data_IF_079029812486
#
_entry.id   IF_079029812486
#
_cell.length_a   1.000
_cell.length_b   1.000
_cell.length_c   1.000
_cell.angle_alpha   90.00
_cell.angle_beta   90.00
_cell.angle_gamma   90.00
#
_symmetry.space_group_name_H-M   'P 1'
#
loop_
_entity.id
_entity.type
_entity.pdbx_description
1 polymer ?
#
# COMPACT_ATOMS: atom_id res chain seq x y z
N UNK A 1 30.45 -85.18 16.47
CA UNK A 1 29.27 -85.87 17.46
C UNK A 1 28.42 -84.78 17.27
N UNK A 2 27.54 -85.02 17.57
CA UNK A 2 25.75 -84.45 17.70
C UNK A 2 25.94 -83.30 18.89
N UNK A 3 25.77 -82.05 18.79
CA UNK A 3 24.45 -81.98 18.96
C UNK A 3 23.65 -80.17 19.12
N UNK A 4 22.31 -80.29 18.62
CA UNK A 4 21.81 -79.49 18.15
C UNK A 4 21.30 -78.17 19.05
N UNK A 5 20.60 -77.03 18.73
CA UNK A 5 19.39 -76.45 19.22
C UNK A 5 18.99 -76.14 20.81
N UNK A 6 18.94 -74.75 21.29
CA UNK A 6 17.81 -74.16 20.89
C UNK A 6 17.53 -72.93 21.82
N UNK A 7 16.69 -72.18 21.35
CA UNK A 7 16.21 -70.61 21.19
C UNK A 7 15.59 -69.97 22.71
N UNK A 8 16.29 -68.66 23.01
CA UNK A 8 15.20 -68.18 23.39
C UNK A 8 15.14 -66.38 23.21
N UNK A 9 14.43 -65.60 22.41
CA UNK A 9 13.95 -64.48 22.69
C UNK A 9 13.26 -64.00 24.02
N UNK A 10 13.70 -63.49 24.61
CA UNK A 10 12.92 -62.57 25.40
C UNK A 10 13.24 -61.14 25.86
N UNK A 11 11.85 -60.40 24.73
CA UNK A 11 12.05 -58.81 24.95
C UNK A 11 11.80 -58.31 26.36
N UNK A 12 12.64 -57.14 26.67
CA UNK A 12 11.81 -56.28 27.57
C UNK A 12 12.65 -55.03 26.97
N UNK A 13 12.00 -54.54 26.00
CA UNK A 13 11.21 -52.74 26.24
C UNK A 13 11.12 -52.57 27.61
N UNK A 14 12.53 -52.29 28.35
CA UNK A 14 12.00 -51.43 29.06
C UNK A 14 12.14 -50.07 28.78
N UNK A 15 11.03 -49.36 28.36
CA UNK A 15 11.30 -47.85 28.17
C UNK A 15 10.73 -47.28 29.32
N UNK A 16 11.26 -46.61 30.19
CA UNK A 16 11.23 -45.23 31.07
C UNK A 16 11.75 -44.26 30.55
N UNK A 17 10.47 -43.69 29.33
CA UNK A 17 10.61 -41.85 29.46
C UNK A 17 10.16 -41.10 30.74
N UNK A 18 10.67 -40.24 30.90
CA UNK A 18 10.66 -39.29 31.46
C UNK A 18 11.69 -38.19 31.08
N UNK A 19 11.20 -36.95 29.96
CA UNK A 19 10.93 -35.52 29.82
C UNK A 19 12.66 -35.99 28.56
N UNK A 20 12.26 -36.01 26.95
CA UNK A 20 12.80 -35.93 26.28
C UNK A 20 14.38 -34.70 25.71
N UNK A 21 15.17 -35.43 25.32
CA UNK A 21 15.92 -34.65 23.99
C UNK A 21 16.62 -35.68 23.35
N UNK A 22 16.63 -36.20 21.99
CA UNK A 22 17.78 -37.01 21.35
C UNK A 22 18.82 -36.49 20.92
N UNK A 23 19.93 -37.00 22.09
CA UNK A 23 21.29 -36.65 21.71
C UNK A 23 21.92 -37.53 20.34
N UNK A 24 22.88 -36.86 19.52
CA UNK A 24 23.27 -37.23 18.27
C UNK A 24 24.63 -38.25 18.72
N UNK A 25 24.45 -39.22 17.96
CA UNK A 25 25.42 -40.07 18.34
C UNK A 25 26.46 -40.08 17.25
N UNK A 26 27.67 -39.46 18.27
CA UNK A 26 29.04 -39.65 17.16
C UNK A 26 30.52 -40.09 17.74
N UNK A 27 30.40 -40.96 17.11
CA UNK A 27 31.86 -41.57 17.35
C UNK A 27 32.34 -42.04 18.57
N UNK A 28 32.57 -43.16 18.92
CA UNK A 28 33.53 -43.42 20.13
C UNK A 28 34.92 -44.03 19.79
N UNK A 29 35.71 -43.73 20.34
CA UNK A 29 36.79 -44.15 20.00
C UNK A 29 37.20 -44.96 21.14
N UNK A 30 37.14 -46.57 20.47
CA UNK A 30 37.47 -47.50 21.67
C UNK A 30 39.01 -47.60 22.33
N UNK A 31 39.07 -47.52 23.05
CA UNK A 31 40.94 -47.76 23.43
C UNK A 31 40.94 -48.93 24.26
N UNK A 32 41.46 -50.19 23.90
CA UNK A 32 41.47 -51.41 24.57
C UNK A 32 42.57 -50.97 25.70
N UNK A 33 42.79 -51.06 26.67
CA UNK A 33 43.27 -50.13 27.99
C UNK A 33 44.42 -52.20 28.04
N UNK A 34 45.29 -52.10 27.64
CA UNK A 34 46.47 -53.18 28.97
C UNK A 34 47.01 -52.32 29.88
N UNK A 35 46.98 -53.04 30.83
CA UNK A 35 47.87 -52.86 32.35
C UNK A 35 47.62 -51.27 32.90
N UNK A 36 47.04 -50.93 33.96
CA UNK A 36 47.85 -50.75 35.08
C UNK A 36 48.54 -49.35 35.38
N UNK A 37 47.26 -47.83 34.90
CA UNK A 37 47.78 -46.52 35.56
C UNK A 37 46.33 -46.10 35.63
N UNK A 38 45.81 -45.32 36.96
CA UNK A 38 44.71 -44.68 37.32
C UNK A 38 45.10 -43.50 36.96
N UNK A 39 44.64 -43.68 35.41
CA UNK A 39 44.39 -41.62 34.64
C UNK A 39 42.95 -41.18 35.39
N UNK A 40 42.98 -40.55 36.37
CA UNK A 40 41.73 -39.56 36.68
C UNK A 40 41.80 -38.16 35.72
N UNK A 41 40.92 -38.69 34.56
CA UNK A 41 40.87 -37.58 33.83
C UNK A 41 39.81 -36.93 33.98
N UNK A 42 39.87 -35.67 34.57
CA UNK A 42 38.61 -35.03 34.79
C UNK A 42 37.80 -34.39 33.07
N UNK A 43 37.10 -35.26 33.27
CA UNK A 43 35.61 -34.83 32.37
C UNK A 43 35.53 -33.39 32.79
N UNK A 44 35.97 -32.33 31.93
CA UNK A 44 35.12 -31.24 32.07
C UNK A 44 34.00 -31.08 31.78
N UNK A 45 33.02 -31.30 32.50
CA UNK A 45 31.49 -31.26 31.07
C UNK A 45 31.37 -29.97 30.96
N UNK A 46 30.88 -30.61 29.42
CA UNK A 46 30.92 -29.80 28.17
C UNK A 46 29.74 -28.41 28.63
N UNK A 47 30.59 -27.25 28.88
CA UNK A 47 28.92 -26.90 29.29
C UNK A 47 27.98 -26.79 28.04
N UNK A 48 26.94 -26.94 28.65
CA UNK A 48 25.70 -26.46 27.65
C UNK A 48 26.02 -24.89 27.21
N UNK A 49 25.81 -25.12 25.87
CA UNK A 49 26.16 -23.80 25.31
C UNK A 49 24.01 -23.09 25.59
N UNK A 50 24.20 -21.90 26.42
CA UNK A 50 23.35 -21.22 26.26
C UNK A 50 22.22 -21.06 25.16
N UNK A 51 21.03 -21.40 25.20
CA UNK A 51 20.24 -21.28 23.91
C UNK A 51 20.32 -19.76 23.38
N UNK A 52 20.73 -19.36 22.07
CA UNK A 52 20.22 -17.94 21.55
C UNK A 52 18.79 -17.48 21.80
N UNK A 53 18.88 -16.27 22.17
CA UNK A 53 17.62 -15.70 22.52
C UNK A 53 16.67 -15.23 20.81
N UNK A 54 15.61 -14.75 21.24
CA UNK A 54 14.93 -14.69 19.94
C UNK A 54 15.45 -12.78 19.73
N UNK A 55 15.65 -12.41 18.49
CA UNK A 55 15.86 -10.57 18.00
C UNK A 55 14.86 -9.91 19.00
N UNK A 56 14.80 -8.62 18.71
CA UNK A 56 13.17 -8.33 19.38
C UNK A 56 13.90 -6.46 18.98
N UNK A 57 12.87 -5.78 19.30
CA UNK A 57 13.03 -4.54 18.87
C UNK A 57 12.80 -4.57 17.51
N UNK A 58 12.15 -5.25 16.87
CA UNK A 58 12.43 -4.87 15.29
C UNK A 58 11.48 -3.68 14.88
N UNK A 59 11.53 -3.10 13.56
CA UNK A 59 10.90 -1.64 13.66
C UNK A 59 11.46 -1.61 12.10
N UNK A 60 9.85 -1.64 11.28
CA UNK A 60 10.53 -1.36 9.83
C UNK A 60 9.71 0.23 9.66
N UNK A 61 10.61 0.77 8.41
CA UNK A 61 9.60 2.25 8.06
C UNK A 61 8.45 2.01 7.72
N UNK A 62 7.07 2.82 7.42
CA UNK A 62 5.87 2.86 7.29
C UNK A 62 5.88 4.10 6.59
N UNK A 63 5.92 3.84 5.00
CA UNK A 63 5.88 5.02 3.96
C UNK A 63 7.08 6.57 4.29
N UNK A 64 7.58 6.54 4.82
CA UNK A 64 8.62 7.75 4.98
C UNK A 64 9.64 7.62 3.57
N UNK A 65 10.33 6.62 2.41
CA UNK A 65 11.04 6.89 1.53
C UNK A 65 10.46 6.05 0.54
N UNK A 66 10.65 6.75 -0.70
CA UNK A 66 10.19 6.50 -1.93
C UNK A 66 10.53 4.84 -2.79
N UNK A 67 12.02 4.52 -2.25
CA UNK A 67 13.35 3.95 -2.56
C UNK A 67 13.53 2.70 -2.10
N UNK A 68 12.82 2.88 -0.60
CA UNK A 68 13.64 1.63 0.08
C UNK A 68 12.48 1.81 1.44
N UNK A 69 12.06 0.14 2.39
CA UNK A 69 12.30 0.34 3.51
C UNK A 69 12.91 -0.16 4.49
N UNK A 70 13.68 0.49 5.26
CA UNK A 70 14.58 0.68 6.46
C UNK A 70 13.75 -0.05 7.49
N UNK A 71 15.16 -1.34 7.60
CA UNK A 71 14.31 -2.35 8.84
C UNK A 71 15.85 -2.50 9.75
N UNK A 72 15.16 -1.97 11.81
CA UNK A 72 15.86 -2.26 11.93
C UNK A 72 15.70 -2.95 13.63
N UNK A 73 16.83 -3.35 14.02
CA UNK A 73 16.52 -4.83 14.87
C UNK A 73 17.38 -4.79 16.42
N UNK A 74 17.05 -5.08 17.63
CA UNK A 74 18.16 -5.47 18.60
C UNK A 74 18.43 -6.71 18.64
N UNK A 75 19.75 -6.85 19.04
CA UNK A 75 20.33 -8.06 18.98
C UNK A 75 21.18 -8.50 20.60
N UNK A 76 20.26 -9.42 21.33
CA UNK A 76 20.85 -9.58 22.34
C UNK A 76 21.79 -10.48 22.59
N UNK A 77 22.23 -11.27 21.72
CA UNK A 77 23.06 -12.53 21.41
C UNK A 77 24.24 -12.09 20.64
N UNK A 78 24.78 -10.63 20.24
CA UNK A 78 25.67 -10.70 19.03
C UNK A 78 26.20 -10.93 18.01
N UNK A 79 25.06 -11.99 17.44
CA UNK A 79 24.89 -12.92 16.08
C UNK A 79 25.84 -11.79 15.06
N UNK A 80 26.53 -12.61 14.69
CA UNK A 80 27.95 -12.01 13.40
C UNK A 80 26.71 -12.00 12.25
N UNK A 81 25.61 -12.81 11.88
CA UNK A 81 25.38 -12.62 10.51
C UNK A 81 23.34 -12.50 11.25
N UNK A 82 22.96 -11.65 10.66
CA UNK A 82 21.31 -11.91 10.05
C UNK A 82 20.55 -11.95 9.05
N UNK A 83 19.43 -13.04 8.97
CA UNK A 83 18.89 -13.26 7.96
C UNK A 83 17.66 -12.61 7.88
N UNK A 84 17.14 -11.54 6.97
CA UNK A 84 16.13 -10.99 6.94
C UNK A 84 14.81 -11.86 5.69
N UNK A 85 13.55 -12.13 6.60
CA UNK A 85 12.46 -12.52 6.00
C UNK A 85 11.32 -11.52 5.69
N UNK A 86 10.60 -11.34 4.41
CA UNK A 86 9.63 -10.65 3.82
C UNK A 86 8.26 -11.42 3.47
N UNK A 87 6.96 -10.95 4.06
CA UNK A 87 6.30 -11.59 3.54
C UNK A 87 4.87 -10.73 3.15
N UNK A 88 3.88 -10.91 2.24
CA UNK A 88 2.97 -9.86 2.18
C UNK A 88 1.65 -10.18 3.32
N UNK A 89 1.70 -11.36 4.15
CA UNK A 89 0.83 -11.46 4.96
C UNK A 89 1.66 -11.65 6.34
N UNK A 90 0.96 -11.31 7.55
CA UNK A 90 1.41 -11.00 9.00
C UNK A 90 2.00 -13.05 8.98
N UNK A 91 1.04 -13.54 8.63
CA UNK A 91 1.36 -15.12 9.00
C UNK A 91 1.99 -15.54 8.24
N UNK A 92 2.78 -14.69 6.99
CA UNK A 92 3.36 -15.97 5.76
C UNK A 92 2.33 -15.98 4.76
N UNK A 93 4.00 -17.17 3.94
CA UNK A 93 4.67 -17.43 4.05
C UNK A 93 5.69 -16.45 4.28
N UNK A 94 6.90 -17.01 4.84
CA UNK A 94 8.27 -15.57 5.09
C UNK A 94 9.24 -16.14 3.88
N UNK A 95 9.67 -15.72 3.22
CA UNK A 95 10.80 -15.47 2.13
C UNK A 95 12.11 -14.93 2.63
N UNK A 96 13.30 -15.89 2.21
CA UNK A 96 14.51 -14.93 2.94
C UNK A 96 15.06 -13.92 1.85
N UNK A 97 14.71 -12.73 2.38
CA UNK A 97 15.31 -11.61 1.32
C UNK A 97 16.91 -11.44 0.98
N UNK A 98 17.62 -11.27 2.36
CA UNK A 98 18.72 -10.96 2.26
C UNK A 98 19.44 -11.73 3.31
N UNK A 99 20.71 -11.38 3.84
CA UNK A 99 21.77 -11.92 5.14
C UNK A 99 22.98 -10.30 4.60
N UNK A 100 22.70 -9.84 6.33
CA UNK A 100 23.73 -8.62 6.90
C UNK A 100 24.56 -8.93 7.94
N UNK A 101 25.43 -8.01 8.05
CA UNK A 101 26.42 -8.61 9.37
C UNK A 101 25.68 -7.65 9.98
N UNK A 102 25.45 -6.27 9.68
CA UNK A 102 24.70 -5.11 10.36
C UNK A 102 23.31 -5.81 11.07
N UNK A 103 22.43 -5.02 12.35
CA UNK A 103 21.54 -5.49 12.68
C UNK A 103 20.34 -3.89 12.48
N UNK A 104 20.78 -3.98 10.96
CA UNK A 104 19.49 -3.14 9.68
C UNK A 104 19.76 -4.03 8.26
N UNK A 105 18.79 -3.77 7.75
CA UNK A 105 18.87 -3.08 5.65
C UNK A 105 17.52 -2.52 5.60
N UNK A 106 18.04 -2.43 4.35
CA UNK A 106 17.56 -1.77 3.50
C UNK A 106 16.92 -2.23 2.09
N UNK A 107 15.74 -2.65 2.09
CA UNK A 107 14.68 -3.35 1.28
C UNK A 107 14.37 -2.79 0.03
N UNK A 108 14.96 -2.29 -0.91
CA UNK A 108 14.68 -1.27 -2.19
C UNK A 108 13.66 -2.56 -3.33
N UNK A 109 14.19 -3.72 -2.92
CA UNK A 109 12.93 -4.45 -4.03
C UNK A 109 11.15 -4.32 -3.57
N UNK A 110 10.83 -4.08 -2.62
CA UNK A 110 9.71 -4.28 -1.90
C UNK A 110 8.84 -2.89 -3.17
N UNK A 111 8.02 -3.36 -3.38
CA UNK A 111 7.07 -2.75 -4.25
C UNK A 111 6.20 -1.46 -3.56
N UNK A 112 6.72 -0.33 -4.03
CA UNK A 112 6.00 1.38 -3.21
C UNK A 112 4.37 0.74 -3.01
N UNK A 113 3.97 1.35 -1.83
CA UNK A 113 2.27 0.76 -1.35
C UNK A 113 2.23 -0.11 -0.89
N UNK A 114 3.08 -1.44 -1.33
CA UNK A 114 2.00 -2.58 -0.68
C UNK A 114 2.97 -2.90 0.96
N UNK A 115 2.06 -3.22 1.67
CA UNK A 115 2.63 -3.56 3.30
C UNK A 115 3.06 -5.14 3.42
N UNK A 116 4.51 -5.25 3.62
CA UNK A 116 5.23 -6.09 3.80
C UNK A 116 5.24 -6.08 4.88
N UNK A 117 5.89 -7.78 5.86
CA UNK A 117 6.09 -7.87 6.94
C UNK A 117 7.04 -8.96 7.00
N UNK A 118 7.92 -8.28 8.28
CA UNK A 118 9.51 -8.48 8.21
C UNK A 118 9.31 -9.28 9.40
N UNK A 119 10.68 -10.58 9.60
CA UNK A 119 11.39 -11.28 10.53
C UNK A 119 12.60 -11.34 10.18
N UNK A 120 12.86 -11.21 11.48
CA UNK A 120 14.56 -11.62 11.45
C UNK A 120 15.23 -12.43 12.52
N UNK A 121 16.32 -13.42 11.92
CA UNK A 121 17.23 -14.70 12.61
C UNK A 121 18.26 -14.20 12.44
N UNK A 122 19.01 -14.15 13.57
CA UNK A 122 20.52 -14.06 13.83
C UNK A 122 21.40 -15.66 13.93
N UNK A 123 22.38 -15.54 13.76
CA UNK A 123 22.78 -16.74 13.67
C UNK A 123 24.87 -16.47 14.26
N UNK A 124 24.88 -17.22 15.11
CA UNK A 124 25.85 -17.08 16.13
C UNK A 124 26.66 -18.43 16.52
N UNK A 125 27.56 -18.53 15.97
CA UNK A 125 28.49 -19.68 16.78
C UNK A 125 27.70 -21.27 16.84
N UNK A 126 27.46 -21.20 14.66
CA UNK A 126 26.80 -22.89 14.47
C UNK A 126 25.72 -23.26 14.85
N UNK A 127 24.78 -21.82 15.42
CA UNK A 127 23.33 -21.52 16.19
C UNK A 127 22.73 -20.99 15.89
N UNK A 128 21.96 -20.57 15.30
CA UNK A 128 20.45 -19.58 15.09
C UNK A 128 19.35 -19.08 15.86
N UNK A 129 19.51 -17.98 16.22
CA UNK A 129 18.42 -17.40 17.23
C UNK A 129 16.87 -17.81 16.61
N UNK A 130 16.02 -17.88 17.38
CA UNK A 130 14.22 -18.40 16.72
C UNK A 130 14.30 -17.09 15.70
N UNK A 131 13.28 -17.08 14.96
CA UNK A 131 12.59 -16.12 14.41
C UNK A 131 12.61 -14.81 15.57
N UNK A 132 12.30 -13.52 14.81
CA UNK A 132 11.76 -12.60 15.77
C UNK A 132 10.01 -12.42 15.34
N UNK A 133 9.36 -11.54 16.08
CA UNK A 133 7.98 -11.19 15.95
C UNK A 133 7.84 -10.40 14.99
N UNK A 134 6.88 -10.63 13.71
CA UNK A 134 6.90 -10.14 12.76
C UNK A 134 6.18 -8.62 12.90
N UNK A 135 6.61 -7.47 12.37
CA UNK A 135 6.79 -6.33 11.83
C UNK A 135 6.34 -5.78 10.77
N UNK A 136 5.37 -5.03 10.36
CA UNK A 136 5.25 -4.42 8.71
C UNK A 136 6.03 -3.50 8.82
N UNK A 137 5.89 -2.81 7.27
CA UNK A 137 6.46 -1.98 6.80
C UNK A 137 5.94 -1.84 5.53
N UNK A 138 5.99 -0.58 4.61
CA UNK A 138 5.84 -0.21 3.24
C UNK A 138 6.68 0.74 2.78
N UNK A 139 7.21 0.82 1.62
CA UNK A 139 7.58 1.94 1.14
C UNK A 139 6.68 3.36 0.44
N UNK A 140 6.79 4.30 0.77
CA UNK A 140 5.89 5.22 -0.33
C UNK A 140 5.88 5.30 -1.10
N UNK A 141 4.43 5.04 -1.40
CA UNK A 141 4.00 5.53 -2.55
C UNK A 141 3.62 6.59 -3.56
N UNK A 142 4.42 6.88 -5.00
CA UNK A 142 4.27 7.86 -5.11
C UNK A 142 3.12 8.75 -5.28
N UNK A 143 3.07 9.78 -4.80
CA UNK A 143 1.74 10.95 -4.90
C UNK A 143 1.96 11.34 -6.21
N UNK A 144 0.62 11.25 -6.83
CA UNK A 144 -0.09 11.25 -8.46
C UNK A 144 0.87 13.41 -8.53
N UNK A 145 1.22 13.54 -9.63
CA UNK A 145 1.43 15.27 -9.98
C UNK A 145 0.20 15.33 -10.30
N UNK A 146 -0.54 16.67 -10.02
CA UNK A 146 -1.41 17.46 -10.51
C UNK A 146 -1.25 18.11 -12.13
N UNK A 147 -2.38 17.63 -13.20
CA UNK A 147 -1.89 18.35 -14.30
C UNK A 147 -2.44 19.77 -14.08
N UNK A 148 -1.30 20.18 -15.06
CA UNK A 148 -1.15 21.61 -15.52
C UNK A 148 -2.81 21.94 -16.16
N UNK A 149 -2.83 23.59 -15.13
CA UNK A 149 -4.43 24.26 -15.84
C UNK A 149 -4.02 25.03 -17.13
N UNK A 150 -2.60 25.64 -17.38
CA UNK A 150 -2.71 25.98 -18.80
C UNK A 150 -2.91 25.18 -19.51
N UNK A 151 -2.01 23.94 -19.78
CA UNK A 151 -1.85 23.04 -20.67
C UNK A 151 -3.48 22.70 -20.14
N UNK A 152 -4.60 21.92 -19.78
CA UNK A 152 -5.89 21.56 -20.21
C UNK A 152 -6.56 23.03 -20.60
N UNK A 153 -6.44 24.28 -20.41
CA UNK A 153 -6.69 25.07 -20.75
C UNK A 153 -6.49 24.78 -22.71
N UNK A 154 -5.26 25.02 -22.41
CA UNK A 154 -4.70 25.27 -24.11
C UNK A 154 -5.33 23.83 -24.90
N UNK A 155 -5.37 22.96 -24.67
CA UNK A 155 -6.40 21.51 -24.81
C UNK A 155 -7.82 22.24 -25.47
N UNK A 156 -8.42 23.17 -25.11
CA UNK A 156 -9.64 23.60 -25.37
C UNK A 156 -9.68 23.78 -26.47
N UNK A 157 -9.35 23.47 -27.87
CA UNK A 157 -8.80 24.37 -29.02
C UNK A 157 -9.88 23.49 -30.27
N UNK A 158 -10.18 22.44 -29.31
CA UNK A 158 -11.04 21.45 -30.77
C UNK A 158 -11.90 21.93 -31.43
N UNK A 159 -12.55 22.17 -32.55
CA UNK A 159 -14.29 21.69 -32.72
C UNK A 159 -14.10 20.31 -32.42
N UNK A 160 -15.42 19.77 -31.87
CA UNK A 160 -15.48 18.04 -31.77
C UNK A 160 -15.19 17.63 -33.09
N UNK A 161 -14.60 16.61 -33.31
CA UNK A 161 -15.07 15.45 -34.87
C UNK A 161 -16.42 15.01 -34.76
N UNK A 162 -16.59 15.84 -36.14
CA UNK A 162 -18.18 15.85 -36.40
C UNK A 162 -19.10 14.21 -36.42
N UNK A 163 -19.70 14.10 -35.05
CA UNK A 163 -20.22 12.98 -34.45
C UNK A 163 -20.83 12.64 -35.00
N UNK A 164 -21.21 10.72 -35.47
CA UNK A 164 -21.93 10.36 -36.37
C UNK A 164 -23.22 11.00 -35.99
N UNK A 165 -24.30 11.22 -37.12
CA UNK A 165 -25.78 11.59 -37.01
C UNK A 165 -26.45 11.14 -35.48
N UNK A 166 -25.78 9.74 -35.05
CA UNK A 166 -26.10 8.84 -33.73
C UNK A 166 -25.57 9.57 -32.74
N UNK A 167 -24.59 10.26 -33.10
CA UNK A 167 -23.73 10.94 -31.44
C UNK A 167 -24.47 11.87 -31.48
N UNK A 168 -24.18 12.86 -32.54
CA UNK A 168 -24.87 14.25 -32.54
C UNK A 168 -26.73 13.62 -31.34
N UNK A 169 -27.40 13.34 -32.61
CA UNK A 169 -28.76 12.90 -31.35
C UNK A 169 -28.47 12.51 -30.20
N UNK A 170 -27.93 11.92 -29.25
CA UNK A 170 -27.20 11.75 -28.19
C UNK A 170 -26.71 12.86 -28.09
N UNK A 171 -25.70 13.65 -28.20
CA UNK A 171 -25.22 14.84 -27.36
C UNK A 171 -26.21 15.78 -27.59
N UNK A 172 -26.89 16.00 -28.22
CA UNK A 172 -28.66 17.25 -28.17
C UNK A 172 -29.82 16.43 -27.32
N UNK A 173 -29.81 15.49 -27.05
CA UNK A 173 -30.71 14.73 -25.70
C UNK A 173 -29.79 15.18 -24.33
N UNK A 174 -28.75 14.41 -24.59
CA UNK A 174 -28.04 14.82 -23.32
C UNK A 174 -27.68 16.13 -22.71
N UNK A 175 -27.77 17.52 -23.78
CA UNK A 175 -27.52 18.18 -23.79
C UNK A 175 -28.36 19.12 -23.17
N UNK A 176 -29.96 18.79 -23.31
CA UNK A 176 -31.21 19.15 -22.64
C UNK A 176 -31.24 18.33 -20.87
N UNK A 177 -30.46 17.56 -20.66
CA UNK A 177 -30.37 16.64 -19.46
C UNK A 177 -29.42 17.50 -18.68
N UNK A 178 -28.37 17.80 -19.43
CA UNK A 178 -27.14 18.86 -18.44
C UNK A 178 -27.72 20.45 -18.77
N UNK A 179 -28.38 20.99 -19.50
CA UNK A 179 -28.26 22.20 -19.66
C UNK A 179 -29.13 23.06 -18.03
N UNK A 180 -29.58 22.73 -17.50
CA UNK A 180 -29.65 23.03 -15.76
C UNK A 180 -28.70 23.02 -14.84
N UNK A 181 -27.56 22.44 -15.45
CA UNK A 181 -25.91 22.14 -14.42
C UNK A 181 -24.85 22.90 -15.32
N UNK A 182 -25.17 23.51 -16.82
CA UNK A 182 -23.99 24.49 -16.66
C UNK A 182 -23.73 25.03 -16.16
N UNK A 183 -22.32 25.42 -15.79
CA UNK A 183 -21.76 27.32 -14.61
C UNK A 183 -21.96 28.10 -16.28
N UNK A 184 -22.39 29.59 -15.47
CA UNK A 184 -21.94 30.49 -16.09
C UNK A 184 -20.63 30.93 -16.08
N UNK A 185 -21.01 31.05 -17.51
CA UNK A 185 -19.41 31.29 -18.01
C UNK A 185 -18.40 32.32 -17.29
N UNK A 186 -18.84 33.25 -17.28
CA UNK A 186 -18.15 34.87 -16.07
C UNK A 186 -17.93 33.84 -15.06
N UNK A 187 -18.65 32.94 -14.04
CA UNK A 187 -18.41 32.61 -13.14
C UNK A 187 -17.57 31.35 -12.93
N UNK A 188 -17.39 30.35 -13.91
CA UNK A 188 -16.76 29.22 -14.58
C UNK A 188 -15.64 30.39 -14.59
N UNK A 189 -14.93 30.87 -15.12
CA UNK A 189 -13.77 31.67 -15.77
C UNK A 189 -13.48 32.12 -14.33
N UNK A 190 -13.86 33.03 -13.32
CA UNK A 190 -13.33 33.52 -12.09
C UNK A 190 -13.09 32.36 -11.23
N UNK A 191 -14.30 31.29 -11.00
CA UNK A 191 -13.16 29.85 -10.44
C UNK A 191 -12.35 29.51 -10.78
N UNK A 192 -11.97 29.34 -12.33
CA UNK A 192 -10.35 28.49 -12.73
C UNK A 192 -9.64 29.58 -12.54
N UNK A 193 -9.66 30.94 -12.53
CA UNK A 193 -8.94 32.03 -12.06
C UNK A 193 -8.36 31.91 -10.75
N UNK A 194 -9.12 31.39 -9.40
CA UNK A 194 -9.19 31.37 -8.19
C UNK A 194 -8.31 30.07 -8.33
N UNK A 195 -8.88 28.49 -8.66
CA UNK A 195 -7.99 27.61 -8.69
C UNK A 195 -7.03 26.95 -9.12
N UNK A 196 -6.58 28.17 -10.33
CA UNK A 196 -5.39 28.03 -11.17
C UNK A 196 -4.16 28.56 -10.04
N UNK A 197 -4.53 29.77 -9.77
CA UNK A 197 -3.86 30.50 -7.82
C UNK A 197 -3.44 29.04 -6.97
N UNK A 198 -4.30 28.58 -6.81
CA UNK A 198 -3.91 27.23 -5.69
C UNK A 198 -3.55 26.41 -6.47
N UNK A 199 -3.42 25.97 -7.63
CA UNK A 199 -2.90 24.77 -8.47
C UNK A 199 -1.13 25.53 -8.59
N UNK A 200 -0.55 26.40 -8.54
CA UNK A 200 0.35 27.23 -8.88
C UNK A 200 1.49 27.13 -7.69
N UNK A 201 0.68 27.18 -6.28
CA UNK A 201 0.64 27.13 -5.04
C UNK A 201 1.21 26.12 -4.49
N UNK A 202 0.52 24.92 -5.44
CA UNK A 202 1.01 23.32 -4.72
C UNK A 202 -0.59 22.93 -3.85
N UNK A 203 -1.26 23.87 -3.26
CA UNK A 203 -2.04 23.42 -2.23
C UNK A 203 -3.37 22.40 -2.93
N UNK A 204 -3.94 22.93 -4.25
CA UNK A 204 -4.66 22.11 -5.21
C UNK A 204 -4.42 21.35 -5.91
N UNK A 205 -4.24 20.08 -6.14
CA UNK A 205 -4.24 19.22 -7.53
C UNK A 205 -5.25 19.26 -8.73
N UNK A 206 -5.33 18.99 -10.15
CA UNK A 206 -5.94 18.54 -10.42
C UNK A 206 -5.85 17.30 -11.29
N UNK A 207 -6.37 16.59 -11.08
CA UNK A 207 -6.74 15.02 -11.18
C UNK A 207 -7.69 14.60 -12.36
N UNK A 208 -7.59 14.03 -13.18
CA UNK A 208 -8.39 13.28 -14.44
C UNK A 208 -8.05 11.91 -14.84
N UNK A 209 -8.95 11.30 -15.83
CA UNK A 209 -8.63 10.05 -16.42
C UNK A 209 -8.42 9.04 -15.50
N UNK A 210 -9.93 8.61 -14.91
CA UNK A 210 -9.95 8.15 -14.11
C UNK A 210 -10.63 6.31 -14.47
N UNK A 211 -10.32 5.24 -14.54
CA UNK A 211 -10.61 4.14 -15.11
C UNK A 211 -11.41 3.69 -14.15
N UNK A 212 -11.97 3.69 -12.93
CA UNK A 212 -12.95 3.29 -12.16
C UNK A 212 -13.75 4.82 -11.56
N UNK A 213 -14.95 4.56 -11.37
CA UNK A 213 -15.57 5.31 -10.57
C UNK A 213 -16.71 4.78 -9.63
N UNK A 214 -17.29 5.40 -8.52
CA UNK A 214 -18.60 4.27 -8.10
C UNK A 214 -19.30 5.69 -7.17
N UNK A 215 -20.92 5.01 -7.34
CA UNK A 215 -21.49 6.18 -6.50
C UNK A 215 -21.77 5.99 -5.03
N UNK A 216 -21.76 6.16 -3.93
CA UNK A 216 -22.57 5.55 -3.00
C UNK A 216 -23.08 6.67 -2.55
N UNK A 217 -24.83 6.29 -2.67
CA UNK A 217 -26.02 6.73 -2.39
C UNK A 217 -26.08 6.14 -0.59
N UNK A 218 -25.39 5.84 0.26
CA UNK A 218 -25.50 5.59 1.57
C UNK A 218 -25.04 6.98 2.07
N UNK A 219 -23.74 7.59 1.63
CA UNK A 219 -22.62 8.65 2.30
C UNK A 219 -23.04 9.69 1.31
N UNK A 220 -23.56 9.33 -0.10
CA UNK A 220 -23.84 10.77 -0.89
C UNK A 220 -22.21 11.09 -1.23
N UNK A 221 -21.53 10.10 -1.63
CA UNK A 221 -20.01 10.54 -2.05
C UNK A 221 -19.90 9.63 -3.83
N UNK A 222 -19.25 10.57 -4.41
CA UNK A 222 -18.61 9.60 -5.35
C UNK A 222 -17.18 9.27 -5.18
N UNK A 223 -16.69 7.90 -5.51
CA UNK A 223 -15.17 7.59 -5.14
C UNK A 223 -14.81 7.01 -6.63
N UNK A 224 -13.81 7.77 -6.81
CA UNK A 224 -12.90 6.90 -7.94
C UNK A 224 -11.61 7.26 -7.90
N UNK A 225 -10.96 6.00 -9.23
CA UNK A 225 -9.64 5.17 -8.69
C UNK A 225 -9.05 6.04 -9.96
N UNK A 226 -7.83 6.27 -10.32
CA UNK A 226 -6.92 6.72 -10.97
C UNK A 226 -5.32 5.64 -11.09
N UNK A 227 -5.20 6.22 -11.76
CA UNK A 227 -3.37 5.46 -12.13
C UNK A 227 -2.82 6.84 -12.75
N UNK A 228 -1.13 6.87 -12.34
CA UNK A 228 -0.25 7.78 -12.33
C UNK A 228 0.86 6.97 -12.21
N UNK A 229 2.00 6.65 -13.21
CA UNK A 229 2.80 6.32 -13.68
C UNK A 229 2.75 4.83 -13.17
N UNK A 230 1.82 4.46 -13.40
CA UNK A 230 1.50 2.96 -12.64
C UNK A 230 1.20 2.66 -11.40
N UNK A 231 1.07 3.52 -10.61
CA UNK A 231 0.64 3.52 -9.32
C UNK A 231 -1.04 4.24 -9.25
N UNK A 232 -1.49 3.32 -8.23
CA UNK A 232 -3.19 3.44 -7.69
C UNK A 232 -3.21 4.78 -7.11
N UNK A 233 -4.12 6.04 -7.61
CA UNK A 233 -3.94 6.66 -6.23
C UNK A 233 -6.34 6.81 -6.24
N UNK A 234 -6.63 7.47 -4.96
CA UNK A 234 -8.22 7.35 -5.13
C UNK A 234 -8.18 8.64 -4.79
N UNK A 235 -9.87 9.19 -5.34
CA UNK A 235 -10.21 10.72 -4.98
C UNK A 235 -11.56 10.23 -4.11
N UNK A 236 -11.94 10.56 -3.47
CA UNK A 236 -13.33 10.95 -3.14
C UNK A 236 -14.18 12.43 -2.87
N UNK A 237 -15.48 12.38 -3.37
CA UNK A 237 -15.87 14.28 -3.36
C UNK A 237 -17.63 13.32 -2.94
N UNK A 238 -17.47 14.36 -1.90
CA UNK A 238 -18.87 14.25 -1.28
C UNK A 238 -19.66 15.34 -1.64
N UNK A 239 -20.67 14.71 -2.57
CA UNK A 239 -21.95 15.57 -2.76
C UNK A 239 -23.13 15.02 -2.98
N UNK A 240 -24.31 14.81 -1.86
CA UNK A 240 -25.02 14.48 -1.95
C UNK A 240 -25.94 14.31 -2.76
N UNK A 241 -26.04 15.94 -3.10
CA UNK A 241 -26.96 16.27 -4.12
C UNK A 241 -26.65 15.63 -5.28
N UNK A 242 -25.31 15.51 -6.01
CA UNK A 242 -25.11 15.17 -7.08
C UNK A 242 -25.11 13.64 -7.64
N UNK A 243 -25.12 13.23 -6.33
CA UNK A 243 -24.86 11.12 -6.26
C UNK A 243 -26.39 11.23 -6.55
N UNK A 244 -27.55 12.28 -5.87
CA UNK A 244 -28.84 11.74 -5.67
C UNK A 244 -29.61 12.00 -7.34
N UNK A 245 -28.83 13.06 -8.19
CA UNK A 245 -28.93 13.79 -9.37
C UNK A 245 -28.85 12.71 -10.26
N UNK A 246 -27.53 12.55 -9.95
CA UNK A 246 -26.57 11.42 -11.58
C UNK A 246 -27.25 9.83 -11.32
N UNK A 247 -27.61 9.46 -10.18
CA UNK A 247 -28.23 8.42 -9.91
C UNK A 247 -29.54 7.97 -10.75
N UNK A 248 -29.96 9.39 -11.35
CA UNK A 248 -31.27 8.99 -11.97
C UNK A 248 -30.84 9.27 -13.55
N UNK A 249 -29.59 9.36 -13.96
CA UNK A 249 -29.06 9.88 -15.63
C UNK A 249 -28.84 8.58 -16.02
N UNK A 250 -28.56 8.67 -17.59
CA UNK A 250 -28.58 7.71 -18.09
C UNK A 250 -26.94 7.08 -17.95
N UNK A 251 -26.55 5.53 -18.14
CA UNK A 251 -25.14 5.53 -17.50
C UNK A 251 -24.20 5.42 -18.93
N UNK A 252 -23.94 5.82 -19.49
CA UNK A 252 -23.43 6.23 -20.50
C UNK A 252 -23.19 7.56 -20.78
N UNK A 253 -24.24 8.32 -20.48
CA UNK A 253 -23.94 9.87 -20.23
C UNK A 253 -22.80 10.49 -18.92
N UNK A 254 -23.38 9.27 -17.67
CA UNK A 254 -22.72 9.60 -16.33
C UNK A 254 -21.46 8.81 -16.52
N UNK A 255 -21.13 7.76 -17.39
CA UNK A 255 -19.99 7.43 -17.45
C UNK A 255 -18.93 8.25 -18.69
N UNK A 256 -19.72 8.82 -20.01
CA UNK A 256 -18.74 9.85 -20.49
C UNK A 256 -18.65 11.33 -20.01
N UNK A 257 -19.24 11.59 -18.54
CA UNK A 257 -18.97 12.92 -18.00
C UNK A 257 -17.79 12.80 -17.02
N UNK A 258 -18.08 11.14 -16.20
CA UNK A 258 -16.62 11.02 -15.18
C UNK A 258 -15.11 10.89 -15.96
N UNK A 259 -15.57 9.89 -16.99
CA UNK A 259 -14.09 9.97 -18.06
C UNK A 259 -13.64 11.10 -18.29
N UNK A 260 -14.67 11.80 -18.93
CA UNK A 260 -13.88 13.96 -18.80
C UNK A 260 -13.85 14.57 -17.86
N UNK A 261 -13.85 14.19 -16.45
CA UNK A 261 -14.21 14.75 -15.57
C UNK A 261 -12.60 14.90 -14.99
N UNK A 262 -12.45 16.64 -14.74
CA UNK A 262 -11.19 17.14 -13.87
C UNK A 262 -11.60 17.35 -12.11
N UNK A 263 -11.16 16.54 -11.17
CA UNK A 263 -11.44 16.80 -10.16
C UNK A 263 -10.32 17.84 -9.48
N UNK A 264 -10.80 18.46 -8.76
CA UNK A 264 -9.77 19.98 -7.72
C UNK A 264 -10.00 19.21 -6.60
N UNK A 265 -8.53 18.98 -6.51
CA UNK A 265 -8.11 17.93 -5.14
C UNK A 265 -7.50 18.51 -3.79
N UNK A 266 -7.53 17.89 -3.22
CA UNK A 266 -6.77 18.07 -1.59
C UNK A 266 -5.74 16.72 -1.13
N UNK A 267 -5.18 16.58 -0.89
CA UNK A 267 -3.98 15.22 0.03
C UNK A 267 -4.87 15.31 1.10
N UNK A 268 -5.66 13.63 0.65
CA UNK A 268 -6.18 13.37 2.39
C UNK A 268 -5.32 12.70 3.12
N UNK A 269 -3.79 12.34 2.87
CA UNK A 269 -2.94 11.13 3.16
C UNK A 269 -2.79 9.55 2.53
N UNK A 270 -2.32 8.90 3.36
CA UNK A 270 -2.67 7.70 2.31
C UNK A 270 -3.46 6.60 3.12
N UNK A 271 -4.56 6.10 1.95
CA UNK A 271 -5.48 5.12 2.75
C UNK A 271 -5.21 3.51 2.40
N UNK A 272 -5.36 2.52 3.87
CA UNK A 272 -5.47 0.74 3.32
C UNK A 272 -6.28 0.75 2.39
N UNK A 273 -6.25 -0.13 1.23
CA UNK A 273 -7.07 -0.84 0.26
C UNK A 273 -6.71 -2.06 0.51
N UNK A 274 -7.68 -2.98 0.45
CA UNK A 274 -7.12 -4.40 0.38
C UNK A 274 -7.41 -4.94 -1.20
N UNK A 275 -6.01 -5.26 -1.83
CA UNK A 275 -6.55 -6.03 -3.20
C UNK A 275 -7.48 -7.23 -3.06
N UNK A 276 -7.67 -7.34 -4.24
CA UNK A 276 -8.08 -8.89 -4.74
C UNK A 276 -7.38 -10.33 -3.91
N UNK A 277 -5.93 -10.10 -3.91
CA UNK A 277 -5.03 -11.03 -3.81
C UNK A 277 -5.15 -11.08 -2.10
N UNK A 278 -5.77 -10.12 -1.54
CA UNK A 278 -5.44 -10.15 0.35
C UNK A 278 -4.59 -9.25 0.51
N UNK A 279 -3.55 -9.07 -0.43
CA UNK A 279 -2.31 -7.77 -0.22
C UNK A 279 -2.95 -6.61 0.49
N UNK A 280 -2.58 -6.14 1.17
CA UNK A 280 -2.88 -4.81 1.74
C UNK A 280 -1.80 -3.59 0.86
N UNK A 281 -2.69 -2.41 0.35
CA UNK A 281 -1.64 -1.87 -0.05
C UNK A 281 -2.50 -0.10 0.79
N UNK A 282 -1.28 0.68 0.62
CA UNK A 282 -1.07 2.09 0.72
C UNK A 282 -1.34 2.96 0.07
N UNK A 283 -2.14 3.29 -0.04
CA UNK A 283 -2.50 4.17 -1.45
C UNK A 283 -2.75 5.86 -1.13
N UNK A 284 -2.64 6.54 -1.73
CA UNK A 284 -2.60 8.24 -2.02
C UNK A 284 -4.08 8.34 -2.03
N UNK A 285 -4.82 9.32 -1.29
CA UNK A 285 -5.59 9.65 -0.82
C UNK A 285 -6.16 11.29 -0.71
N UNK A 286 -6.94 11.53 -1.63
CA UNK A 286 -7.85 13.33 -2.13
C UNK A 286 -8.67 12.98 -1.91
N UNK A 287 -9.19 14.57 -1.17
CA UNK A 287 -10.62 14.78 -1.72
C UNK A 287 -10.68 15.98 -2.40
N UNK A 288 -11.85 15.67 -3.25
CA UNK A 288 -11.85 16.56 -3.85
C UNK A 288 -12.85 17.81 -3.46
N UNK A 289 -12.58 19.48 -3.68
CA UNK A 289 -13.07 20.44 -3.37
C UNK A 289 -14.26 20.23 -4.52
N UNK A 290 -13.91 19.57 -5.93
CA UNK A 290 -15.73 20.12 -6.54
C UNK A 290 -14.75 19.19 -7.77
N UNK A 291 -15.37 18.95 -8.70
CA UNK A 291 -15.39 18.79 -10.37
C UNK A 291 -15.86 19.72 -11.08
N UNK A 292 -15.07 19.61 -12.36
CA UNK A 292 -15.68 20.03 -13.72
C UNK A 292 -15.63 19.15 -15.31
N UNK A 293 -16.72 19.02 -15.73
CA UNK A 293 -17.01 17.80 -16.38
C UNK A 293 -17.31 18.60 -17.94
N UNK A 294 -17.66 17.61 -19.04
CA UNK A 294 -18.01 18.20 -20.35
C UNK A 294 -18.60 17.19 -20.77
N UNK A 295 -19.28 17.08 -21.61
CA UNK A 295 -19.97 15.98 -22.55
C UNK A 295 -19.14 15.51 -23.51
N UNK A 296 -18.39 16.32 -24.53
CA UNK A 296 -17.40 16.34 -25.58
C UNK A 296 -16.12 16.88 -24.87
N UNK A 297 -15.33 16.11 -24.72
CA UNK A 297 -13.80 16.47 -24.06
C UNK A 297 -13.00 17.27 -25.26
N UNK A 298 -12.68 18.27 -24.76
CA UNK A 298 -11.67 19.74 -25.28
C UNK A 298 -12.83 20.47 -26.37
N UNK A 299 -14.32 20.73 -26.04
CA UNK A 299 -14.86 21.76 -27.11
C UNK A 299 -14.18 23.02 -26.42
N UNK A 300 -14.24 23.49 -27.82
CA UNK A 300 -14.15 25.38 -27.92
C UNK A 300 -14.96 25.62 -27.23
N UNK A 301 -16.42 25.35 -27.32
CA UNK A 301 -17.61 25.92 -26.86
C UNK A 301 -17.66 25.70 -25.37
N UNK A 302 -16.22 24.80 -24.64
CA UNK A 302 -16.82 23.97 -23.08
C UNK A 302 -17.25 25.55 -22.09
N UNK A 303 -16.64 26.68 -21.88
CA UNK A 303 -17.31 27.66 -21.50
C UNK A 303 -18.78 27.99 -20.72
N UNK A 304 -19.56 27.22 -21.68
CA UNK A 304 -21.27 27.33 -21.76
C UNK A 304 -21.59 25.66 -21.64
N UNK A 305 -20.87 25.28 -21.57
CA UNK A 305 -21.69 23.61 -21.86
C UNK A 305 -20.44 22.87 -20.46
N UNK A 306 -19.83 23.19 -19.72
CA UNK A 306 -19.02 22.79 -18.05
C UNK A 306 -20.05 22.80 -17.57
N UNK A 307 -20.42 21.49 -17.04
CA UNK A 307 -20.91 20.88 -15.29
C UNK A 307 -20.06 21.09 -14.53
N UNK A 308 -20.48 21.63 -13.24
CA UNK A 308 -19.61 21.92 -12.01
C UNK A 308 -20.19 21.95 -10.64
N UNK A 309 -19.43 20.51 -10.31
CA UNK A 309 -20.00 20.45 -8.56
C UNK A 309 -19.06 20.46 -7.96
N UNK A 310 -19.30 21.46 -6.50
CA UNK A 310 -18.65 21.46 -5.26
C UNK A 310 -18.78 20.44 -4.52
N UNK A 311 -18.11 20.36 -3.56
CA UNK A 311 -18.08 19.31 -2.28
C UNK A 311 -19.37 20.21 -1.09
N UNK A 312 -20.10 19.32 -0.80
CA UNK A 312 -21.04 19.69 0.45
C UNK A 312 -20.29 19.40 1.58
N UNK A 313 -19.09 19.01 1.75
CA UNK A 313 -18.43 19.07 2.86
C UNK A 313 -18.12 20.14 3.42
N UNK A 314 -18.99 20.43 4.85
CA UNK A 314 -18.33 21.80 5.36
C UNK A 314 -17.52 21.78 6.24
N UNK A 315 -16.64 20.99 6.40
CA UNK A 315 -14.95 21.06 6.94
C UNK A 315 -14.31 21.87 5.53
N UNK A 316 -14.28 21.31 4.54
CA UNK A 316 -13.78 21.80 3.45
C UNK A 316 -14.34 23.22 2.86
N UNK A 317 -15.18 23.68 2.99
CA UNK A 317 -16.00 24.67 3.03
C UNK A 317 -15.31 25.72 4.04
N UNK A 318 -15.07 25.35 5.51
CA UNK A 318 -14.57 25.46 6.49
C UNK A 318 -13.22 26.00 6.29
N UNK A 319 -12.82 25.45 5.77
CA UNK A 319 -11.26 25.09 5.02
C UNK A 319 -10.55 26.30 4.02
N UNK A 320 -11.42 26.68 3.07
CA UNK A 320 -11.60 27.26 1.73
C UNK A 320 -11.87 28.47 2.47
N UNK A 321 -12.97 29.00 3.37
CA UNK A 321 -13.45 30.12 3.79
C UNK A 321 -12.39 30.99 4.38
N UNK A 322 -11.42 29.94 5.67
CA UNK A 322 -10.49 30.48 6.15
C UNK A 322 -9.14 30.67 5.51
N UNK A 323 -9.00 30.17 4.10
CA UNK A 323 -7.98 30.57 3.28
C UNK A 323 -8.21 31.67 2.97
N UNK A 324 -9.35 32.09 2.45
CA UNK A 324 -9.84 33.40 1.83
C UNK A 324 -9.82 34.39 2.89
N UNK A 325 -10.27 34.76 3.84
CA UNK A 325 -9.76 35.65 4.87
C UNK A 325 -8.78 35.73 5.58
N UNK A 326 -7.97 35.37 5.13
CA UNK A 326 -6.72 35.49 5.77
C UNK A 326 -5.55 36.42 4.74
N UNK A 327 -6.64 36.77 3.59
CA UNK A 327 -5.86 37.95 2.79
C UNK A 327 -6.79 38.66 2.68
N UNK A 328 -7.47 39.52 3.28
CA UNK A 328 -8.71 40.90 3.60
C UNK A 328 -8.03 41.40 4.78
N UNK A 329 -7.22 41.18 5.56
CA UNK A 329 -6.26 41.39 6.65
C UNK A 329 -5.36 41.66 6.79
N UNK A 330 -4.79 42.64 5.69
CA UNK A 330 -3.14 43.06 5.41
C UNK A 330 -3.86 44.58 4.90
#
# INVERSE_FOLDING_TARGET
MKKHFHISIIGCLLFLMLNGTPFPWNSGVFLTRTSGEKAVGMLTPLSAATPLQMITGIKAEDGREEERIRIEWKDPNQCRHYFVYRATGKTGPYEKIAQTGDPRHLDTDAEPGLKYWYKVQGYRDGGYTPLSGPESGYRKMPVPKGMDMDEIISRKKATPVYPTAEERAKAERFGKVLSPYYKNSVKLSFIILVAKYYVRRGDLKVLGDFYHYSLNRKYGSVFLIGKNAGFTYTVRLENSRFVRIASNWDRTLLDRLMENAYFYCIYGGDRELTGKNGNTYMVPHFEAVGFTSEYFKNDRNWKTRTVMFDSDNAELDAMINRAGRWKTGN
#
